data_IF_950787350804
#
_entry.id   IF_950787350804
#
_cell.length_a   1.000
_cell.length_b   1.000
_cell.length_c   1.000
_cell.angle_alpha   90.00
_cell.angle_beta   90.00
_cell.angle_gamma   90.00
#
_symmetry.space_group_name_H-M   'P 1'
#
loop_
_entity.id
_entity.type
_entity.pdbx_description
1 polymer ?
#
# COMPACT_ATOMS: atom_id res chain seq x y z
N UNK A 1 45.70 8.04 14.25
CA UNK A 1 45.29 8.67 13.07
C UNK A 1 44.43 7.10 12.29
N UNK A 2 43.89 6.68 12.67
CA UNK A 2 42.86 5.57 11.86
C UNK A 2 41.71 6.10 10.77
N UNK A 3 42.42 5.86 9.52
CA UNK A 3 41.35 6.40 8.26
C UNK A 3 40.19 5.45 8.61
N UNK A 4 39.21 6.82 8.83
CA UNK A 4 37.56 5.78 8.86
C UNK A 4 37.42 5.43 6.79
N UNK A 5 37.60 4.40 6.77
CA UNK A 5 37.11 3.39 5.47
C UNK A 5 35.65 3.68 5.58
N UNK A 6 35.05 4.25 4.80
CA UNK A 6 33.60 4.16 4.62
C UNK A 6 33.29 3.04 4.11
N UNK A 7 31.90 2.36 4.66
CA UNK A 7 31.63 0.90 4.12
C UNK A 7 31.93 1.14 2.27
N UNK A 8 32.53 -0.16 1.79
CA UNK A 8 32.39 -0.36 0.44
C UNK A 8 31.37 -0.51 -0.33
N UNK A 9 30.15 -0.48 0.25
CA UNK A 9 28.81 -0.91 -0.39
C UNK A 9 27.87 -0.24 0.02
N UNK A 10 27.09 0.77 -0.55
CA UNK A 10 25.93 1.42 -0.43
C UNK A 10 24.96 0.27 -0.91
N UNK A 11 25.24 -0.50 -1.49
CA UNK A 11 24.35 -1.23 -2.53
C UNK A 11 24.28 -2.96 -2.27
N UNK A 12 24.65 -3.35 -1.01
CA UNK A 12 25.08 -4.87 -0.50
C UNK A 12 24.20 -5.14 0.77
N UNK A 13 22.63 -4.96 0.19
CA UNK A 13 21.54 -5.55 1.37
C UNK A 13 21.29 -6.49 0.32
N UNK A 14 20.62 -7.90 0.83
CA UNK A 14 20.40 -9.13 -0.16
C UNK A 14 18.81 -9.16 -0.48
N UNK A 15 18.45 -7.95 0.24
CA UNK A 15 17.37 -7.45 -1.01
C UNK A 15 17.47 -6.63 -2.18
N UNK A 16 18.99 -6.38 -2.38
CA UNK A 16 19.24 -5.31 -3.78
C UNK A 16 19.55 -6.10 -5.45
N UNK A 17 19.22 -7.74 -4.84
CA UNK A 17 18.91 -8.37 -5.91
C UNK A 17 18.21 -8.56 -7.02
N UNK A 18 17.12 -7.51 -6.78
CA UNK A 18 16.51 -6.84 -7.66
C UNK A 18 16.33 -5.45 -8.40
N UNK A 19 17.51 -4.95 -8.51
CA UNK A 19 18.01 -3.37 -8.94
C UNK A 19 17.70 -3.62 -10.43
N UNK A 20 16.62 -2.92 -11.44
CA UNK A 20 16.21 -3.83 -12.95
C UNK A 20 17.44 -3.15 -13.41
N UNK A 21 18.40 -1.87 -13.05
CA UNK A 21 19.67 -1.45 -13.66
C UNK A 21 21.03 -1.79 -12.64
N UNK A 22 22.20 -1.69 -13.59
CA UNK A 22 23.61 -1.12 -12.78
C UNK A 22 23.63 -0.10 -13.01
N UNK A 23 24.59 0.47 -12.10
CA UNK A 23 25.36 1.50 -11.97
C UNK A 23 25.62 2.61 -13.23
N UNK A 24 26.33 1.97 -14.54
CA UNK A 24 26.90 1.77 -15.55
C UNK A 24 25.30 2.56 -16.61
N UNK A 25 24.31 1.81 -16.18
CA UNK A 25 23.32 1.89 -17.01
C UNK A 25 22.69 3.14 -16.46
N UNK A 26 22.10 3.62 -15.40
CA UNK A 26 21.71 4.35 -14.67
C UNK A 26 22.74 5.62 -14.96
N UNK A 27 23.51 6.05 -14.70
CA UNK A 27 24.54 6.73 -15.77
C UNK A 27 24.33 7.36 -16.90
N UNK A 28 24.74 6.47 -17.47
CA UNK A 28 24.13 6.60 -19.34
C UNK A 28 22.75 7.37 -19.05
N UNK A 29 21.75 6.91 -18.71
CA UNK A 29 20.38 7.43 -18.51
C UNK A 29 20.78 8.44 -17.92
N UNK A 30 21.48 9.10 -16.71
CA UNK A 30 21.25 10.59 -16.65
C UNK A 30 22.05 11.43 -17.35
N UNK A 31 23.17 11.09 -18.58
CA UNK A 31 23.70 12.08 -19.18
C UNK A 31 22.72 12.04 -19.91
N UNK A 32 21.71 11.04 -20.36
CA UNK A 32 20.48 11.40 -21.80
C UNK A 32 19.74 11.88 -21.30
N UNK A 33 19.63 12.29 -19.91
CA UNK A 33 18.26 13.06 -19.51
C UNK A 33 18.47 14.75 -19.16
N UNK A 34 17.95 15.37 -20.19
CA UNK A 34 18.35 17.32 -20.56
C UNK A 34 17.97 17.62 -18.71
N UNK A 35 16.85 17.13 -18.11
CA UNK A 35 16.70 17.99 -17.12
C UNK A 35 17.47 17.77 -16.23
N UNK A 36 18.35 16.46 -15.74
CA UNK A 36 19.36 16.36 -15.09
C UNK A 36 20.71 17.07 -15.40
N UNK A 37 20.83 17.00 -16.88
CA UNK A 37 22.11 17.54 -17.56
C UNK A 37 21.91 19.29 -16.64
N UNK A 38 20.38 20.09 -16.99
CA UNK A 38 20.21 21.33 -16.57
C UNK A 38 20.61 21.38 -15.30
N UNK A 39 19.94 20.36 -14.03
CA UNK A 39 20.05 20.80 -12.91
C UNK A 39 21.91 20.11 -12.73
N UNK A 40 22.78 19.46 -13.29
CA UNK A 40 24.28 19.20 -13.32
C UNK A 40 24.71 20.81 -13.27
N UNK A 41 24.48 21.18 -14.46
CA UNK A 41 25.06 22.36 -15.09
C UNK A 41 25.35 23.95 -14.10
N UNK A 42 23.44 24.04 -13.62
CA UNK A 42 23.26 24.70 -12.33
C UNK A 42 23.58 24.60 -11.35
N UNK A 43 24.18 23.36 -10.93
CA UNK A 43 24.25 23.08 -9.44
C UNK A 43 24.30 24.02 -8.85
N UNK A 44 25.31 25.01 -8.48
CA UNK A 44 25.34 26.44 -7.75
C UNK A 44 23.79 26.60 -7.35
N UNK A 45 22.97 26.69 -8.09
CA UNK A 45 21.88 27.14 -7.42
C UNK A 45 21.03 25.86 -7.09
N UNK A 46 21.30 24.97 -6.49
CA UNK A 46 20.55 23.62 -6.32
C UNK A 46 21.48 22.98 -4.92
N UNK A 47 20.97 23.54 -3.82
CA UNK A 47 21.47 23.23 -2.59
C UNK A 47 21.74 21.81 -2.20
N UNK A 48 20.40 21.02 -2.46
CA UNK A 48 19.93 19.60 -2.25
C UNK A 48 20.43 18.76 -3.32
N UNK A 49 21.28 19.26 -4.34
CA UNK A 49 22.28 18.22 -5.04
C UNK A 49 23.58 18.31 -4.83
N UNK A 50 23.95 17.56 -5.36
CA UNK A 50 25.54 16.86 -5.71
C UNK A 50 25.92 16.09 -6.92
N UNK A 51 27.20 16.18 -7.00
CA UNK A 51 27.59 15.11 -8.52
C UNK A 51 28.79 14.29 -7.30
N UNK A 52 28.12 13.44 -7.60
CA UNK A 52 29.18 11.78 -7.40
C UNK A 52 29.69 10.96 -8.25
N UNK A 53 31.41 10.50 -8.26
CA UNK A 53 31.20 9.62 -9.82
C UNK A 53 30.41 9.92 -11.16
N UNK A 54 30.18 11.03 -11.49
CA UNK A 54 29.90 11.33 -12.53
C UNK A 54 28.13 11.17 -12.73
N UNK A 55 27.58 11.03 -11.06
CA UNK A 55 25.95 10.64 -11.24
C UNK A 55 25.57 11.98 -10.42
N UNK A 56 24.60 12.73 -10.92
CA UNK A 56 23.60 13.58 -9.76
C UNK A 56 22.99 12.93 -8.58
N UNK A 57 23.24 12.99 -7.63
CA UNK A 57 22.64 12.98 -6.10
C UNK A 57 21.98 13.33 -5.43
N UNK A 58 20.85 13.43 -5.03
CA UNK A 58 20.42 14.49 -3.63
C UNK A 58 20.92 14.14 -2.12
N UNK A 59 20.86 15.25 -1.90
CA UNK A 59 21.79 14.87 -0.23
C UNK A 59 20.48 14.32 0.74
N UNK A 60 21.12 13.13 1.27
CA UNK A 60 20.13 12.66 2.21
C UNK A 60 21.19 11.51 3.22
N UNK A 61 20.78 11.48 3.68
CA UNK A 61 21.46 10.18 4.90
C UNK A 61 20.93 8.74 5.08
N UNK A 62 21.55 7.90 3.97
CA UNK A 62 22.76 8.63 3.55
C UNK A 62 22.06 9.45 2.25
N UNK A 63 22.71 9.73 1.10
CA UNK A 63 22.54 10.22 -0.08
C UNK A 63 22.23 9.27 -0.97
N UNK A 64 21.31 9.14 -2.10
CA UNK A 64 20.34 8.75 -3.13
C UNK A 64 20.27 9.16 -4.15
N UNK A 65 20.96 8.34 -5.11
CA UNK A 65 21.15 8.79 -6.72
C UNK A 65 19.65 9.69 -6.80
N UNK A 66 19.62 10.50 -7.99
CA UNK A 66 18.75 10.82 -8.67
C UNK A 66 18.07 10.32 -9.87
N UNK A 67 16.87 9.58 -9.95
CA UNK A 67 16.38 8.70 -10.94
C UNK A 67 15.96 9.69 -12.52
N UNK A 68 16.20 9.76 -13.68
CA UNK A 68 15.92 10.26 -14.53
C UNK A 68 14.65 9.44 -15.58
N UNK A 69 14.08 10.64 -16.23
CA UNK A 69 12.55 10.42 -16.65
C UNK A 69 12.55 9.65 -17.31
N UNK A 70 11.21 8.47 -17.57
CA UNK A 70 11.46 7.30 -18.67
C UNK A 70 11.19 5.89 -17.69
N UNK A 71 11.01 4.92 -18.14
CA UNK A 71 10.48 3.60 -17.79
C UNK A 71 11.15 2.94 -16.16
N UNK A 72 12.23 3.22 -16.35
CA UNK A 72 13.08 3.30 -14.71
C UNK A 72 12.51 3.48 -13.63
N UNK A 73 11.71 4.87 -13.44
CA UNK A 73 10.80 5.01 -12.64
C UNK A 73 9.80 4.10 -12.40
N UNK A 74 9.05 3.63 -13.49
CA UNK A 74 7.89 2.60 -13.66
C UNK A 74 8.54 0.76 -12.68
N UNK A 75 9.69 0.84 -13.59
CA UNK A 75 10.58 -0.15 -13.22
C UNK A 75 10.42 -0.64 -11.27
N UNK A 76 11.23 0.69 -10.90
CA UNK A 76 11.19 0.92 -9.74
C UNK A 76 10.28 0.62 -8.66
N UNK A 77 9.38 1.44 -9.42
CA UNK A 77 7.69 1.07 -8.67
C UNK A 77 6.93 -0.25 -8.54
N UNK A 78 7.03 -0.33 -9.42
CA UNK A 78 7.01 -1.94 -9.47
C UNK A 78 8.08 -3.22 -8.89
N UNK A 79 8.73 -3.23 -8.58
CA UNK A 79 9.48 -3.96 -7.94
C UNK A 79 9.52 -3.54 -6.43
N UNK A 80 9.06 -2.25 -5.83
CA UNK A 80 8.27 -2.10 -4.27
C UNK A 80 7.06 -2.09 -4.18
N UNK A 81 6.41 -2.20 -5.07
CA UNK A 81 4.81 -2.30 -4.69
C UNK A 81 4.80 -4.24 -5.46
N UNK A 82 4.77 -4.56 -6.42
CA UNK A 82 3.78 -5.81 -7.03
C UNK A 82 5.23 -7.13 -6.61
N UNK A 83 6.59 -7.19 -6.31
CA UNK A 83 6.71 -7.88 -6.45
C UNK A 83 6.84 -8.76 -4.66
N UNK A 84 6.99 -9.91 -4.44
CA UNK A 84 6.22 -10.30 -3.00
C UNK A 84 7.59 -10.13 -1.89
N UNK A 85 8.77 -9.97 -2.97
CA UNK A 85 10.25 -10.05 -1.91
C UNK A 85 10.63 -8.29 -0.90
N UNK A 86 9.96 -7.12 -1.91
CA UNK A 86 10.17 -6.04 -1.85
C UNK A 86 8.66 -5.19 -1.52
N UNK A 87 7.69 -5.55 -1.83
CA UNK A 87 6.33 -4.70 -2.22
C UNK A 87 5.07 -5.63 -1.67
N UNK A 88 4.69 -6.87 -1.97
CA UNK A 88 3.74 -7.65 -1.57
C UNK A 88 2.62 -6.47 -1.78
N UNK A 89 2.38 -5.81 -2.75
CA UNK A 89 0.98 -4.99 -2.85
C UNK A 89 1.09 -4.05 -1.75
N UNK A 90 2.08 -3.45 -1.00
CA UNK A 90 1.73 -2.25 -0.03
C UNK A 90 1.59 -1.07 -0.45
N UNK A 91 0.73 -0.52 0.93
CA UNK A 91 -0.17 0.51 0.45
C UNK A 91 0.92 1.42 0.34
N UNK A 92 0.37 3.01 -0.07
CA UNK A 92 1.07 3.84 -1.01
C UNK A 92 2.28 4.50 0.57
N UNK A 93 2.16 4.70 1.49
CA UNK A 93 3.25 5.36 2.56
C UNK A 93 4.10 4.40 2.63
N UNK A 94 3.98 3.15 2.88
CA UNK A 94 4.76 2.15 3.10
C UNK A 94 5.79 2.15 1.44
N UNK A 95 5.72 2.29 0.45
CA UNK A 95 6.01 1.81 -1.03
C UNK A 95 6.98 3.37 -1.10
N UNK A 96 6.06 4.22 -0.99
CA UNK A 96 7.31 5.61 -0.92
C UNK A 96 8.42 5.64 0.16
N UNK A 97 8.17 5.47 1.07
CA UNK A 97 9.06 5.16 2.17
C UNK A 97 10.41 4.27 2.28
N UNK A 98 9.90 3.05 1.50
CA UNK A 98 11.26 1.92 1.26
C UNK A 98 11.59 2.69 -0.44
N UNK A 99 10.95 3.12 -1.09
CA UNK A 99 11.69 3.75 -2.22
C UNK A 99 12.80 5.16 -1.85
N UNK A 100 12.46 6.07 -1.13
CA UNK A 100 12.73 7.31 -0.46
C UNK A 100 14.21 6.51 -0.11
N UNK A 101 14.35 5.60 0.70
CA UNK A 101 15.55 5.21 1.40
C UNK A 101 16.78 5.04 0.52
N UNK A 102 16.38 4.92 -1.03
CA UNK A 102 17.76 4.23 -1.97
C UNK A 102 17.83 5.19 -3.09
N UNK A 103 16.27 5.79 -3.53
CA UNK A 103 15.94 6.66 -4.60
C UNK A 103 15.07 8.08 -4.62
N UNK A 104 15.54 8.62 -5.50
CA UNK A 104 14.59 9.99 -5.70
C UNK A 104 14.14 10.62 -7.15
N UNK A 105 13.16 11.16 -7.22
CA UNK A 105 13.04 11.78 -8.33
C UNK A 105 12.25 12.86 -8.00
N UNK A 106 11.91 14.09 -9.29
CA UNK A 106 11.12 14.85 -8.48
C UNK A 106 9.66 14.41 -8.90
N UNK A 107 8.49 15.25 -8.20
CA UNK A 107 7.26 15.03 -8.47
C UNK A 107 7.56 13.09 -7.63
N UNK A 108 8.28 12.23 -7.49
CA UNK A 108 8.06 10.46 -6.68
C UNK A 108 7.07 10.35 -6.11
N UNK A 109 6.46 10.92 -5.27
CA UNK A 109 5.43 10.73 -4.42
C UNK A 109 4.17 10.52 -5.06
N UNK A 110 3.72 11.96 -6.29
CA UNK A 110 2.77 12.25 -7.32
C UNK A 110 2.50 10.45 -7.99
N UNK A 111 3.90 10.09 -8.64
CA UNK A 111 3.91 8.59 -9.52
C UNK A 111 3.88 8.06 -9.04
N UNK A 112 4.04 7.83 -7.71
CA UNK A 112 3.90 6.20 -6.52
C UNK A 112 2.35 6.23 -6.35
N UNK A 113 2.00 7.13 -6.27
CA UNK A 113 0.59 7.71 -5.78
C UNK A 113 -0.68 7.19 -7.12
N UNK A 114 -0.03 7.92 -8.19
CA UNK A 114 -0.71 7.51 -9.26
C UNK A 114 -0.65 6.13 -10.02
N UNK A 115 0.25 5.43 -9.53
CA UNK A 115 0.65 3.92 -9.91
C UNK A 115 0.25 3.47 -9.13
N UNK A 116 0.19 3.35 -7.88
CA UNK A 116 -0.85 2.12 -6.61
C UNK A 116 -2.37 2.38 -7.12
N UNK A 117 -2.64 3.49 -7.39
CA UNK A 117 -4.12 3.96 -7.46
C UNK A 117 -4.38 3.09 -9.15
N UNK A 118 -3.78 2.65 -9.73
CA UNK A 118 -3.99 2.11 -10.99
C UNK A 118 -3.88 0.47 -10.72
N UNK A 119 -3.24 0.47 -9.99
CA UNK A 119 -3.08 -0.85 -9.30
C UNK A 119 -4.43 -2.00 -9.62
N UNK A 120 -4.48 -3.31 -10.60
CA UNK A 120 -5.37 -3.77 -10.56
C UNK A 120 -5.63 -4.93 -9.24
N UNK A 121 -4.52 -5.64 -9.16
CA UNK A 121 -5.20 -6.33 -7.40
C UNK A 121 -5.06 -5.44 -6.17
N UNK A 122 -4.64 -4.22 -6.11
CA UNK A 122 -5.08 -3.27 -5.23
C UNK A 122 -6.41 -2.87 -5.42
N UNK A 123 -6.49 -2.72 -6.77
CA UNK A 123 -8.13 -2.06 -6.44
C UNK A 123 -9.48 -3.05 -6.18
N UNK A 124 -9.26 -4.51 -6.42
CA UNK A 124 -9.96 -5.59 -6.66
C UNK A 124 -10.26 -6.32 -4.95
N UNK A 125 -8.94 -6.02 -3.82
CA UNK A 125 -8.98 -6.31 -2.69
C UNK A 125 -8.90 -5.33 -1.52
N UNK A 126 -9.66 -3.93 -2.51
CA UNK A 126 -9.50 -2.83 -1.22
C UNK A 126 -11.13 -2.30 -1.55
N UNK A 127 -11.90 -3.47 -0.68
CA UNK A 127 -13.46 -3.13 -0.62
C UNK A 127 -13.73 -1.32 -0.21
N UNK A 128 -14.06 -0.71 -1.53
CA UNK A 128 -14.12 0.65 -1.24
C UNK A 128 -14.92 0.95 0.22
N UNK A 129 -13.55 1.65 1.09
CA UNK A 129 -14.22 1.70 2.58
C UNK A 129 -15.18 3.10 3.08
N UNK A 130 -15.93 3.29 1.80
CA UNK A 130 -16.39 4.62 2.18
C UNK A 130 -17.83 4.93 1.49
N UNK A 131 -18.36 3.67 1.94
CA UNK A 131 -20.06 3.87 1.93
C UNK A 131 -20.11 4.48 3.58
N UNK A 132 -20.35 5.39 3.97
CA UNK A 132 -20.58 5.95 5.18
C UNK A 132 -21.81 4.99 5.65
N UNK A 133 -21.70 4.73 7.23
CA UNK A 133 -22.39 3.53 7.43
C UNK A 133 -24.29 4.19 7.17
N UNK A 134 -24.97 3.27 6.28
CA UNK A 134 -26.27 3.87 6.16
C UNK A 134 -26.66 4.26 7.61
N UNK A 135 -27.46 5.22 7.83
CA UNK A 135 -28.55 5.37 9.21
C UNK A 135 -29.24 4.63 9.16
N UNK A 136 -28.61 3.86 10.69
CA UNK A 136 -30.17 2.68 11.26
C UNK A 136 -31.42 3.95 10.88
N UNK A 137 -32.54 2.74 9.66
CA UNK A 137 -33.66 3.24 10.08
C UNK A 137 -34.75 2.40 11.07
N UNK A 138 -34.36 2.52 12.40
CA UNK A 138 -34.51 2.01 13.06
C UNK A 138 -36.80 1.34 12.66
N UNK A 139 -37.17 0.05 12.88
CA UNK A 139 -38.32 -0.35 12.71
C UNK A 139 -39.15 0.71 14.08
N UNK A 140 -40.46 0.97 13.99
CA UNK A 140 -41.39 1.48 14.58
C UNK A 140 -42.13 0.39 15.85
N UNK A 141 -41.80 0.73 17.04
CA UNK A 141 -42.10 -0.32 18.14
C UNK A 141 -43.51 -0.03 17.50
N UNK A 142 -44.26 -1.52 17.95
CA UNK A 142 -45.64 -1.69 17.58
C UNK A 142 -46.54 -1.49 19.02
N UNK A 143 -47.82 -0.80 18.52
CA UNK A 143 -48.98 -0.46 19.64
C UNK A 143 -49.29 -1.50 20.38
N UNK A 144 -49.11 -2.67 19.94
CA UNK A 144 -49.68 -3.55 21.29
C UNK A 144 -48.82 -4.76 20.87
N UNK A 145 -49.10 -6.13 21.72
CA UNK A 145 -48.17 -7.16 21.83
C UNK A 145 -48.67 -8.20 20.61
N UNK A 146 -47.75 -9.14 19.90
CA UNK A 146 -48.25 -9.88 18.83
C UNK A 146 -48.41 -9.26 17.72
N UNK A 147 -47.73 -8.11 17.48
CA UNK A 147 -48.31 -6.79 16.06
C UNK A 147 -47.49 -6.93 14.97
N UNK A 148 -45.88 -7.32 15.88
CA UNK A 148 -44.96 -7.55 15.19
C UNK A 148 -43.66 -8.39 15.83
N UNK A 149 -43.29 -9.35 14.89
CA UNK A 149 -42.58 -11.06 15.19
C UNK A 149 -41.43 -10.84 14.44
N UNK A 150 -40.67 -11.10 14.96
CA UNK A 150 -39.00 -11.37 14.62
C UNK A 150 -39.13 -13.00 14.20
N UNK A 151 -38.74 -13.69 13.13
CA UNK A 151 -38.25 -15.00 13.34
C UNK A 151 -36.43 -15.20 12.87
N UNK A 152 -36.07 -15.85 13.47
CA UNK A 152 -34.56 -16.67 13.34
C UNK A 152 -34.50 -17.87 13.84
N UNK A 153 -33.77 -18.29 12.91
CA UNK A 153 -33.02 -19.67 12.81
C UNK A 153 -31.33 -19.55 13.24
N UNK A 154 -31.47 -21.13 14.68
CA UNK A 154 -30.04 -21.29 15.15
C UNK A 154 -29.84 -21.92 14.82
N UNK A 155 -28.90 -22.74 14.43
CA UNK A 155 -28.00 -23.91 14.03
C UNK A 155 -27.23 -23.64 12.60
N UNK A 156 -26.70 -25.05 11.94
CA UNK A 156 -26.95 -26.42 12.68
C UNK A 156 -26.58 -26.20 14.07
N UNK A 157 -27.49 -26.91 14.89
CA UNK A 157 -26.08 -27.68 16.26
C UNK A 157 -26.15 -28.96 15.99
N UNK A 158 -24.48 -29.02 16.94
CA UNK A 158 -24.36 -30.16 16.80
C UNK A 158 -23.83 -30.95 18.14
N UNK A 159 -24.17 -32.20 19.52
CA UNK A 159 -24.24 -33.07 18.28
C UNK A 159 -26.16 -32.47 18.42
N UNK A 160 -26.85 -33.45 16.67
CA UNK A 160 -28.32 -33.34 16.21
C UNK A 160 -28.94 -33.93 17.65
N UNK A 161 -30.04 -33.39 18.16
CA UNK A 161 -31.24 -34.05 18.85
C UNK A 161 -31.48 -35.23 18.36
N UNK A 162 -31.96 -35.82 19.34
CA UNK A 162 -32.55 -37.12 19.26
C UNK A 162 -33.63 -37.69 18.37
N UNK A 163 -34.04 -36.50 17.82
CA UNK A 163 -34.80 -36.62 16.57
C UNK A 163 -34.20 -36.42 15.39
N UNK A 164 -32.90 -36.30 15.73
CA UNK A 164 -32.19 -35.64 14.39
C UNK A 164 -32.70 -34.07 13.84
N UNK A 165 -33.12 -33.61 14.83
CA UNK A 165 -33.01 -32.05 15.02
C UNK A 165 -31.84 -31.03 14.51
N UNK A 166 -31.90 -30.12 13.76
CA UNK A 166 -30.52 -29.43 13.84
C UNK A 166 -30.62 -27.74 13.62
N UNK A 167 -31.89 -27.11 13.71
CA UNK A 167 -31.99 -25.64 13.90
C UNK A 167 -33.11 -25.74 15.17
N UNK A 168 -33.22 -24.62 15.93
CA UNK A 168 -33.88 -24.37 16.96
C UNK A 168 -34.30 -23.20 15.76
N UNK A 169 -35.74 -23.13 15.94
CA UNK A 169 -36.85 -21.43 15.74
C UNK A 169 -36.88 -20.63 16.23
N UNK A 170 -36.55 -19.36 16.20
CA UNK A 170 -36.79 -18.44 17.49
C UNK A 170 -37.94 -17.38 16.83
N UNK A 171 -38.92 -17.53 17.62
CA UNK A 171 -40.63 -16.21 17.49
C UNK A 171 -40.54 -15.39 18.46
N UNK A 172 -39.95 -14.14 18.15
CA UNK A 172 -39.79 -13.24 19.20
C UNK A 172 -40.73 -12.17 18.83
N UNK A 173 -41.84 -11.61 19.86
CA UNK A 173 -42.61 -10.37 19.85
C UNK A 173 -41.79 -9.39 20.10
N UNK A 174 -41.50 -8.12 18.88
CA UNK A 174 -40.81 -6.69 18.93
C UNK A 174 -41.05 -6.34 20.55
N UNK A 175 -42.69 -6.55 20.96
CA UNK A 175 -42.89 -5.20 21.74
C UNK A 175 -42.14 -5.92 23.48
N UNK A 176 -43.06 -6.84 23.51
CA UNK A 176 -42.85 -7.86 24.98
C UNK A 176 -41.67 -8.51 24.95
N UNK A 177 -40.70 -8.46 23.96
CA UNK A 177 -39.89 -9.86 24.24
C UNK A 177 -39.60 -11.10 24.57
N UNK A 178 -41.21 -11.23 24.42
CA UNK A 178 -41.66 -12.70 24.72
C UNK A 178 -40.96 -13.51 23.18
N UNK A 179 -40.38 -14.85 23.79
CA UNK A 179 -40.12 -15.13 22.58
C UNK A 179 -40.57 -17.13 22.95
N UNK A 180 -40.76 -17.25 21.90
CA UNK A 180 -40.92 -19.04 21.57
C UNK A 180 -39.93 -19.57 20.55
N UNK A 181 -39.53 -20.59 21.02
CA UNK A 181 -38.75 -21.72 20.73
C UNK A 181 -38.96 -22.85 20.59
N UNK A 182 -38.62 -23.11 19.07
CA UNK A 182 -39.15 -24.86 18.86
C UNK A 182 -38.16 -25.56 18.02
#
# INVERSE_FOLDING_TARGET
>A
PKANQLPTSIYNTDCDKIIPFTLEQLKELQHQDDEINNIIHNIKNYKEYFVKNNMLMKKAFPPVPVIPKGGIRSDIIKIYHDTPANGAHFGRDRTIHKIQQRYYWPHMISDIQNYIKSCLPCLQNNPLRQKPPGALKPIKPPEGVWQLLTMDFHGPITPTTKHGNKYIILLTDVLSKFVIMK
#
